data_IF_269364738000
#
_entry.id   IF_269364738000
#
_cell.length_a   1.000
_cell.length_b   1.000
_cell.length_c   1.000
_cell.angle_alpha   90.00
_cell.angle_beta   90.00
_cell.angle_gamma   90.00
#
_symmetry.space_group_name_H-M   'P 1'
#
loop_
_entity.id
_entity.type
_entity.pdbx_description
1 polymer ?
#
# COMPACT_ATOMS: atom_id res chain seq x y z
N UNK A 1 -19.72 1.24 12.99
CA UNK A 1 -20.05 0.13 12.03
C UNK A 1 -19.46 -0.35 11.59
N UNK A 2 -18.60 -2.10 11.32
CA UNK A 2 -17.97 -2.90 10.66
C UNK A 2 -18.56 -3.75 9.64
N UNK A 3 -17.37 -3.80 8.27
CA UNK A 3 -18.28 -5.30 7.16
C UNK A 3 -17.39 -5.91 7.93
N UNK A 4 -17.62 -7.10 9.09
CA UNK A 4 -16.96 -8.38 8.97
C UNK A 4 -15.63 -8.01 9.47
N UNK A 5 -14.20 -8.31 8.97
CA UNK A 5 -13.30 -8.27 9.13
C UNK A 5 -12.52 -6.76 8.87
N UNK A 6 -13.15 -6.02 7.35
CA UNK A 6 -12.88 -5.08 7.15
C UNK A 6 -12.96 -4.21 8.24
N UNK A 7 -11.23 -3.22 8.42
CA UNK A 7 -11.61 -2.24 9.22
C UNK A 7 -11.49 -0.83 8.49
N UNK A 8 -10.66 -0.92 7.40
CA UNK A 8 -10.16 0.38 6.71
C UNK A 8 -10.38 0.08 5.15
N UNK A 9 -10.95 0.96 3.69
CA UNK A 9 -10.88 0.33 2.56
C UNK A 9 -10.79 2.26 2.42
N UNK A 10 -9.42 2.30 1.85
CA UNK A 10 -9.48 3.65 1.22
C UNK A 10 -9.43 3.43 -0.49
N UNK A 11 -9.36 4.75 -1.01
CA UNK A 11 -9.69 4.89 -2.53
C UNK A 11 -8.49 6.52 -2.30
N UNK A 12 -7.32 5.92 -2.43
CA UNK A 12 -6.07 6.88 -2.68
C UNK A 12 -5.68 7.49 -3.60
N UNK A 13 -5.69 8.31 -3.77
CA UNK A 13 -4.99 9.34 -5.39
C UNK A 13 -3.66 9.57 -5.17
N UNK A 14 -2.48 8.92 -5.23
CA UNK A 14 -0.94 9.12 -5.09
C UNK A 14 -0.62 9.96 -6.62
N UNK A 15 -0.26 11.54 -6.33
CA UNK A 15 0.59 12.19 -7.28
C UNK A 15 2.00 11.35 -7.61
N UNK A 16 2.73 11.15 -8.36
CA UNK A 16 3.98 10.54 -8.90
C UNK A 16 5.03 11.49 -8.02
N UNK A 17 5.70 10.86 -7.60
CA UNK A 17 6.83 11.51 -6.82
C UNK A 17 6.28 11.79 -4.90
N UNK A 18 5.29 11.35 -5.14
CA UNK A 18 4.37 11.94 -3.77
C UNK A 18 4.51 10.30 -2.90
N UNK A 19 3.86 10.49 -1.42
CA UNK A 19 3.58 9.30 -1.14
C UNK A 19 3.39 8.57 0.36
N UNK A 20 3.52 7.66 0.72
CA UNK A 20 3.61 7.87 2.71
C UNK A 20 4.88 7.52 2.62
N UNK A 21 5.38 8.49 3.82
CA UNK A 21 6.78 8.24 4.30
C UNK A 21 6.69 6.62 4.95
N UNK A 22 7.82 6.41 5.46
CA UNK A 22 8.26 5.29 6.44
C UNK A 22 7.13 5.50 7.54
N UNK A 23 6.19 4.37 7.89
CA UNK A 23 4.98 4.71 9.16
C UNK A 23 5.13 2.89 9.39
N UNK A 24 4.65 2.66 10.72
CA UNK A 24 4.25 1.42 11.38
C UNK A 24 3.04 0.80 11.05
N UNK A 25 2.91 -0.32 11.08
CA UNK A 25 1.39 -0.75 11.03
C UNK A 25 1.97 -2.15 11.75
N UNK A 26 0.92 -2.51 12.33
CA UNK A 26 0.57 -3.61 13.75
C UNK A 26 -0.95 -4.51 13.52
N UNK A 27 -0.47 -5.36 13.86
CA UNK A 27 -1.85 -6.84 13.59
C UNK A 27 -2.59 -6.11 12.60
N UNK A 28 -2.21 -6.26 11.27
CA UNK A 28 -3.21 -5.66 10.13
C UNK A 28 -2.64 -6.62 9.17
N UNK A 29 -3.55 -6.64 8.39
CA UNK A 29 -3.20 -7.31 6.72
C UNK A 29 -3.60 -6.46 5.89
N UNK A 30 -2.30 -5.85 5.11
CA UNK A 30 -2.60 -4.91 4.36
C UNK A 30 -2.60 -5.20 2.69
N UNK A 31 -3.81 -5.18 1.94
CA UNK A 31 -3.77 -5.57 0.56
C UNK A 31 -3.54 -4.34 0.02
N UNK A 32 -3.20 -4.41 -1.14
CA UNK A 32 -2.94 -3.10 -2.03
C UNK A 32 -2.68 -3.43 -3.15
N UNK A 33 -3.73 -2.69 -3.88
CA UNK A 33 -4.65 -2.97 -5.30
C UNK A 33 -4.10 -1.86 -5.71
N UNK A 34 -3.14 -1.28 -6.83
CA UNK A 34 -3.05 -0.46 -7.90
C UNK A 34 -3.83 -0.50 -9.01
N UNK A 35 -4.93 0.54 -9.10
CA UNK A 35 -6.17 0.68 -10.15
C UNK A 35 -5.39 1.28 -11.72
N UNK A 36 -4.45 2.08 -11.44
CA UNK A 36 -3.70 3.04 -12.72
C UNK A 36 -2.17 2.78 -12.14
N UNK A 37 -1.20 3.15 -13.17
CA UNK A 37 0.38 3.94 -12.92
C UNK A 37 0.97 2.55 -11.53
N UNK A 38 1.74 3.30 -10.87
CA UNK A 38 2.77 2.51 -10.55
C UNK A 38 3.13 2.24 -9.31
N UNK A 39 2.92 2.05 -8.34
CA UNK A 39 3.51 1.59 -6.84
C UNK A 39 4.39 1.48 -6.23
N UNK A 40 5.73 2.09 -6.06
CA UNK A 40 6.50 1.49 -5.12
C UNK A 40 6.83 1.10 -3.50
N UNK A 41 6.62 0.08 -3.42
CA UNK A 41 6.49 -0.70 -2.03
C UNK A 41 8.20 -1.01 -1.24
N UNK A 42 7.98 -0.60 -0.04
CA UNK A 42 9.57 -0.81 0.58
C UNK A 42 9.00 -0.99 2.08
N UNK A 43 9.62 -2.11 2.48
CA UNK A 43 9.28 -2.40 4.12
C UNK A 43 10.37 -2.56 4.78
N UNK A 44 10.72 -2.70 6.08
CA UNK A 44 11.66 -3.31 7.05
C UNK A 44 12.06 -5.06 7.40
N UNK A 45 11.03 -5.96 6.43
CA UNK A 45 11.29 -7.05 6.25
C UNK A 45 12.25 -7.29 4.76
N UNK A 46 13.26 -6.23 4.12
CA UNK A 46 13.68 -7.14 3.08
C UNK A 46 12.70 -7.26 1.84
N UNK A 47 11.65 -6.69 1.98
CA UNK A 47 11.28 -6.11 0.27
C UNK A 47 10.74 -4.82 -0.10
N UNK A 48 12.37 -4.63 -0.52
CA UNK A 48 12.87 -3.41 -0.84
C UNK A 48 12.60 -3.30 -2.45
N UNK A 49 12.10 -2.15 -2.82
CA UNK A 49 11.63 -1.54 -4.19
C UNK A 49 10.71 -2.64 -5.06
N UNK A 50 9.77 -3.18 -4.43
CA UNK A 50 8.56 -3.79 -4.99
C UNK A 50 7.90 -2.87 -5.92
N UNK A 51 8.32 -3.36 -7.40
CA UNK A 51 6.72 -2.13 -7.91
C UNK A 51 5.89 -3.10 -8.34
N UNK A 52 4.41 -2.56 -8.03
CA UNK A 52 2.99 -2.80 -8.20
C UNK A 52 2.84 -1.63 -8.87
N UNK A 53 2.12 -2.56 -10.55
CA UNK A 53 1.67 -2.04 -11.50
C UNK A 53 0.35 -2.11 -11.10
N UNK A 54 -0.49 -1.12 -12.28
CA UNK A 54 -1.90 -1.45 -12.52
C UNK A 54 -2.64 -2.75 -12.75
N UNK A 55 -3.42 -3.61 -11.86
CA UNK A 55 -3.94 -5.21 -11.71
C UNK A 55 -3.12 -6.00 -10.75
N UNK A 56 -1.75 -5.33 -10.35
CA UNK A 56 -1.27 -6.76 -9.03
C UNK A 56 -1.58 -6.06 -8.05
N UNK A 57 -2.11 -7.46 -7.24
CA UNK A 57 -2.46 -7.45 -5.83
C UNK A 57 -1.35 -7.77 -4.79
N UNK A 58 -1.06 -6.92 -3.97
CA UNK A 58 0.17 -7.10 -3.03
C UNK A 58 -0.65 -7.05 -1.81
N UNK A 59 0.11 -7.97 -0.86
CA UNK A 59 -0.46 -8.37 0.72
C UNK A 59 0.65 -8.81 1.44
N UNK A 60 0.67 -7.71 2.63
CA UNK A 60 1.49 -8.02 3.58
C UNK A 60 1.40 -8.04 4.90
N UNK A 61 1.12 -8.69 5.43
CA UNK A 61 1.47 -9.28 6.66
C UNK A 61 2.13 -8.08 7.85
N UNK A 62 1.46 -7.43 8.70
CA UNK A 62 2.52 -6.92 9.64
C UNK A 62 2.89 -7.44 10.88
N UNK A 63 2.02 -8.45 11.03
CA UNK A 63 2.41 -9.50 12.47
C UNK A 63 2.38 -8.76 13.32
N UNK A 64 3.65 -8.72 13.94
CA UNK A 64 4.16 -8.13 15.70
C UNK A 64 4.21 -6.60 15.34
N UNK A 65 4.62 -6.29 14.09
CA UNK A 65 4.87 -4.90 13.23
C UNK A 65 5.69 -5.01 12.34
N UNK A 66 5.62 -4.28 11.67
CA UNK A 66 6.17 -3.79 9.75
C UNK A 66 6.33 -2.02 10.02
N UNK A 67 7.44 -1.76 9.05
CA UNK A 67 7.71 -0.24 8.95
C UNK A 67 7.81 -0.25 7.64
N UNK A 68 7.00 0.54 6.90
CA UNK A 68 6.63 0.36 5.34
C UNK A 68 6.67 1.99 4.94
N UNK A 69 6.65 2.03 3.79
CA UNK A 69 6.84 3.50 3.03
C UNK A 69 6.05 2.83 1.30
N UNK A 70 5.09 3.68 1.10
CA UNK A 70 4.58 3.54 -0.24
C UNK A 70 4.78 4.87 -0.90
N UNK A 71 5.41 4.87 -2.71
CA UNK A 71 5.21 6.11 -3.19
C UNK A 71 5.05 5.83 -4.56
N UNK A 72 4.60 6.55 -5.25
CA UNK A 72 4.03 6.60 -6.87
C UNK A 72 4.88 6.83 -7.84
N UNK A 73 5.23 5.59 -8.60
CA UNK A 73 6.23 5.74 -9.14
C UNK A 73 5.84 6.23 -11.03
N UNK A 74 7.45 6.36 -11.68
CA UNK A 74 6.92 6.79 -12.62
C UNK A 74 6.08 6.51 -14.05
N UNK A 75 5.88 7.64 -14.89
CA UNK A 75 5.87 8.45 -15.02
C UNK A 75 5.42 9.53 -13.66
N UNK A 76 5.94 10.15 -13.30
CA UNK A 76 5.26 11.65 -12.22
C UNK A 76 3.96 11.95 -12.19
N UNK A 77 3.36 11.85 -13.46
CA UNK A 77 2.20 12.42 -13.58
C UNK A 77 0.88 11.64 -13.84
N UNK A 78 1.24 10.63 -13.17
CA UNK A 78 -0.42 9.50 -12.95
C UNK A 78 -0.64 9.39 -11.96
N UNK A 79 -1.52 9.46 -11.45
CA UNK A 79 -2.25 9.34 -9.92
C UNK A 79 -2.33 7.54 -9.71
N UNK A 80 -1.97 7.18 -9.07
CA UNK A 80 -2.38 5.76 -8.45
C UNK A 80 -3.34 5.19 -7.49
N UNK A 81 -4.05 4.64 -7.94
CA UNK A 81 -5.38 4.75 -7.35
C UNK A 81 -5.14 3.10 -6.15
N UNK A 82 -4.87 3.44 -4.87
CA UNK A 82 -4.61 2.43 -3.95
C UNK A 82 -5.97 2.13 -3.10
N UNK A 83 -6.36 0.57 -3.16
CA UNK A 83 -7.45 0.40 -2.09
C UNK A 83 -6.95 -0.29 -0.67
N UNK A 84 -6.97 -0.17 0.31
CA UNK A 84 -6.06 -0.61 1.33
C UNK A 84 -7.18 -1.43 2.18
N UNK A 85 -7.25 -2.40 2.95
CA UNK A 85 -7.44 -2.43 4.11
C UNK A 85 -7.82 -3.58 4.65
N UNK A 86 -7.32 -4.54 5.66
CA UNK A 86 -7.94 -5.63 7.01
C UNK A 86 -7.55 -5.89 7.68
N UNK A 87 -8.20 -5.78 9.59
CA UNK A 87 -7.32 -6.33 10.44
C UNK A 87 -8.12 -7.67 10.93
N UNK A 88 -7.47 -8.50 11.20
CA UNK A 88 -7.71 -9.62 11.65
C UNK A 88 -8.64 -9.43 12.64
#
# INVERSE_FOLDING_TARGET
MHFGVLRVLNDDKIAGGMGFGAHPHDNMEIITIPLEGQLLHKDNMGNEGEVLVAGDVQVMSAGTGVVHSESGCFPTNKTCLRATGKSR
#
